data_IF_108564447113
#
_entry.id   IF_108564447113
#
_cell.length_a   1.000
_cell.length_b   1.000
_cell.length_c   1.000
_cell.angle_alpha   90.00
_cell.angle_beta   90.00
_cell.angle_gamma   90.00
#
_symmetry.space_group_name_H-M   'P 1'
#
loop_
_entity.id
_entity.type
_entity.pdbx_description
1 polymer ?
#
# COMPACT_ATOMS: atom_id res chain seq x y z
N UNK A 1 7.36 14.79 -10.39
CA UNK A 1 6.56 13.21 -9.53
C UNK A 1 5.40 13.43 -10.80
N UNK A 2 5.22 12.29 -11.27
CA UNK A 2 3.79 12.22 -11.23
C UNK A 2 2.68 12.15 -10.41
N UNK A 3 1.97 12.44 -10.84
CA UNK A 3 0.61 12.91 -9.67
C UNK A 3 0.00 11.91 -9.40
N UNK A 4 0.04 11.58 -8.09
CA UNK A 4 -1.09 10.02 -7.49
C UNK A 4 -2.08 10.43 -7.98
N UNK A 5 -2.87 9.79 -9.07
CA UNK A 5 -4.23 9.95 -9.53
C UNK A 5 -5.16 8.59 -8.83
N UNK A 6 -6.03 8.85 -8.15
CA UNK A 6 -7.10 7.62 -8.12
C UNK A 6 -7.67 7.22 -9.11
N UNK A 7 -7.67 6.09 -10.23
CA UNK A 7 -8.18 5.53 -11.54
C UNK A 7 -9.70 5.09 -11.17
N UNK A 8 -10.12 5.45 -11.24
CA UNK A 8 -11.77 4.23 -11.44
C UNK A 8 -11.87 3.78 -12.50
N UNK A 9 -11.35 2.26 -12.62
CA UNK A 9 -11.82 1.57 -13.78
C UNK A 9 -13.52 0.75 -14.14
N UNK A 10 -14.09 0.50 -15.24
CA UNK A 10 -15.50 0.88 -15.42
C UNK A 10 -15.07 -0.84 -16.27
N UNK A 11 -15.78 -1.72 -16.03
CA UNK A 11 -15.82 -3.13 -16.95
C UNK A 11 -17.67 -3.50 -16.70
N UNK A 12 -17.75 -3.63 -18.20
CA UNK A 12 -19.32 -4.56 -18.48
C UNK A 12 -18.90 -5.96 -19.01
N UNK A 13 -20.07 -6.27 -18.65
CA UNK A 13 -19.54 -7.68 -19.44
C UNK A 13 -18.61 -8.81 -18.60
N UNK A 14 -18.03 -8.46 -17.05
CA UNK A 14 -17.57 -9.59 -16.34
C UNK A 14 -17.84 -10.68 -16.16
N UNK A 15 -17.34 -11.50 -16.29
CA UNK A 15 -18.14 -12.62 -15.98
C UNK A 15 -17.87 -12.95 -14.49
N UNK A 16 -19.02 -13.57 -13.73
CA UNK A 16 -18.91 -13.95 -12.28
C UNK A 16 -17.34 -14.41 -11.53
N UNK A 17 -16.33 -15.51 -12.20
CA UNK A 17 -15.72 -16.37 -11.81
C UNK A 17 -14.83 -15.11 -12.00
N UNK A 18 -14.60 -14.18 -13.03
CA UNK A 18 -13.42 -13.21 -13.10
C UNK A 18 -13.45 -12.05 -11.98
N UNK A 19 -15.03 -11.57 -11.61
CA UNK A 19 -15.13 -11.07 -10.35
C UNK A 19 -14.78 -11.11 -9.34
N UNK A 20 -14.99 -12.59 -8.72
CA UNK A 20 -14.84 -13.20 -7.78
C UNK A 20 -13.19 -13.15 -7.61
N UNK A 21 -12.38 -13.45 -8.39
CA UNK A 21 -11.09 -13.50 -8.30
C UNK A 21 -10.78 -12.49 -7.71
N UNK A 22 -11.01 -11.31 -8.92
CA UNK A 22 -10.60 -9.76 -8.53
C UNK A 22 -10.94 -9.53 -7.16
N UNK A 23 -12.64 -9.85 -6.42
CA UNK A 23 -12.89 -9.38 -5.39
C UNK A 23 -11.88 -9.93 -3.93
N UNK A 24 -11.51 -11.68 -4.13
CA UNK A 24 -10.13 -11.91 -3.77
C UNK A 24 -9.26 -11.36 -3.48
N UNK A 25 -8.94 -11.23 -4.71
CA UNK A 25 -7.30 -9.75 -4.89
C UNK A 25 -7.28 -8.99 -4.30
N UNK A 26 -8.67 -8.45 -3.86
CA UNK A 26 -8.87 -6.98 -3.71
C UNK A 26 -8.82 -6.92 -1.91
N UNK A 27 -9.35 -7.90 -1.65
CA UNK A 27 -9.31 -8.38 0.23
C UNK A 27 -7.87 -9.12 0.45
N UNK A 28 -7.20 -9.91 -0.50
CA UNK A 28 -5.48 -9.85 -0.01
C UNK A 28 -4.93 -8.71 -0.25
N UNK A 29 -4.87 -7.52 -0.87
CA UNK A 29 -4.43 -6.67 -1.21
C UNK A 29 -4.59 -5.73 0.44
N UNK A 30 -5.89 -5.80 0.74
CA UNK A 30 -6.51 -4.90 1.89
C UNK A 30 -5.82 -5.51 3.05
N UNK A 31 -5.17 -6.57 3.10
CA UNK A 31 -4.52 -7.07 4.12
C UNK A 31 -3.27 -6.63 4.14
N UNK A 32 -2.66 -6.06 2.88
CA UNK A 32 -1.27 -6.14 3.02
C UNK A 32 -0.77 -4.39 2.91
N UNK A 33 -2.14 -3.74 3.29
CA UNK A 33 -2.18 -2.08 3.52
C UNK A 33 -2.77 -1.96 5.14
N UNK A 34 -3.53 -3.19 5.26
CA UNK A 34 -3.43 -3.18 7.05
C UNK A 34 -2.21 -3.15 7.94
N UNK A 35 -1.75 -3.79 7.47
CA UNK A 35 -0.12 -4.35 7.79
C UNK A 35 0.64 -2.89 7.98
N UNK A 36 0.87 -2.39 6.78
CA UNK A 36 1.64 -1.32 6.23
C UNK A 36 1.13 -0.27 7.31
N UNK A 37 -0.43 -0.19 7.84
CA UNK A 37 -0.47 0.91 8.37
C UNK A 37 -0.42 0.61 10.21
N UNK A 38 -0.25 -0.95 10.21
CA UNK A 38 -0.20 -1.03 11.63
C UNK A 38 1.34 -0.81 12.06
N UNK A 39 2.57 -1.59 11.06
CA UNK A 39 4.04 -1.74 11.46
C UNK A 39 4.00 -0.11 10.57
N UNK A 40 3.73 0.82 10.53
CA UNK A 40 4.71 1.83 9.63
C UNK A 40 4.03 3.16 9.93
N UNK A 41 3.20 3.33 10.70
CA UNK A 41 1.88 4.89 11.11
C UNK A 41 3.10 5.11 12.14
N UNK A 42 3.58 4.72 13.09
CA UNK A 42 4.54 5.29 14.32
C UNK A 42 5.92 5.77 13.80
N UNK A 43 6.76 6.62 14.62
CA UNK A 43 7.91 7.42 14.67
C UNK A 43 9.04 6.79 14.45
N UNK A 44 8.90 5.21 14.64
CA UNK A 44 10.18 4.21 13.67
C UNK A 44 10.28 4.38 12.70
N UNK A 45 9.72 4.71 11.53
CA UNK A 45 9.50 4.34 10.23
C UNK A 45 9.31 5.99 9.66
N UNK A 46 9.55 7.39 10.40
CA UNK A 46 9.34 8.42 10.07
C UNK A 46 10.77 8.53 9.27
N UNK A 47 11.66 8.27 9.49
CA UNK A 47 12.95 8.45 8.81
C UNK A 47 13.24 7.51 7.43
N UNK A 48 12.51 6.54 7.61
CA UNK A 48 12.54 5.38 6.60
C UNK A 48 11.76 5.76 4.98
N UNK A 49 12.88 5.40 3.84
CA UNK A 49 11.96 5.32 2.86
C UNK A 49 11.46 3.98 2.20
N UNK A 50 10.23 4.29 1.78
CA UNK A 50 9.45 3.29 1.34
C UNK A 50 9.95 2.43 0.49
N UNK A 51 11.45 2.41 -0.10
CA UNK A 51 12.27 1.26 -0.55
C UNK A 51 12.86 0.61 0.72
N UNK A 52 13.57 1.42 1.85
CA UNK A 52 14.35 0.60 2.80
C UNK A 52 13.17 0.11 3.54
N UNK A 53 12.07 0.40 4.14
CA UNK A 53 10.85 -0.28 4.27
C UNK A 53 10.54 -1.42 3.54
N UNK A 54 10.81 -1.55 2.13
CA UNK A 54 9.74 -2.77 1.25
C UNK A 54 11.08 -3.43 1.57
N UNK A 55 12.41 -3.42 1.66
CA UNK A 55 13.32 -4.20 1.43
C UNK A 55 13.97 -4.91 2.40
N UNK A 56 13.88 -4.09 3.69
CA UNK A 56 13.06 -5.19 5.03
C UNK A 56 12.37 -5.59 5.18
N UNK A 57 10.93 -5.65 4.58
CA UNK A 57 10.32 -6.85 4.57
C UNK A 57 10.44 -7.95 3.90
N UNK A 58 11.05 -7.85 2.75
CA UNK A 58 11.46 -8.96 1.88
C UNK A 58 12.60 -9.40 2.74
N UNK A 59 13.74 -9.35 3.12
CA UNK A 59 14.70 -9.86 3.80
C UNK A 59 14.05 -10.49 4.77
N UNK A 60 13.00 -10.60 5.52
CA UNK A 60 12.44 -10.38 7.08
C UNK A 60 11.54 -11.52 6.15
N UNK A 61 11.28 -12.03 4.77
CA UNK A 61 10.71 -12.95 4.53
C UNK A 61 8.98 -12.38 4.19
N UNK A 62 8.63 -11.76 4.33
CA UNK A 62 7.04 -11.50 4.75
C UNK A 62 6.25 -11.99 3.39
N UNK A 63 5.18 -12.41 4.28
CA UNK A 63 4.16 -13.07 3.98
C UNK A 63 3.20 -12.45 2.82
N UNK A 64 2.93 -12.65 1.69
CA UNK A 64 2.28 -11.62 0.91
C UNK A 64 0.74 -12.06 0.84
N UNK A 65 0.20 -12.88 2.01
CA UNK A 65 -1.09 -12.91 1.99
C UNK A 65 -1.30 -13.97 0.52
N UNK A 66 -0.92 -14.73 0.13
CA UNK A 66 -0.66 -15.34 -0.85
C UNK A 66 -0.43 -14.74 -2.50
N UNK A 67 -0.81 -13.25 -2.41
CA UNK A 67 -0.85 -12.73 -3.52
C UNK A 67 0.55 -12.84 -4.14
N UNK A 68 0.63 -12.68 -5.72
CA UNK A 68 1.83 -12.60 -6.25
C UNK A 68 2.99 -11.51 -5.96
N UNK A 69 4.11 -11.54 -5.54
CA UNK A 69 4.97 -11.06 -4.64
C UNK A 69 5.06 -9.33 -5.33
N UNK A 70 4.61 -9.02 -6.94
CA UNK A 70 4.56 -8.00 -7.91
C UNK A 70 3.11 -6.95 -7.49
N UNK A 71 2.53 -7.84 -7.07
CA UNK A 71 1.54 -6.99 -6.42
C UNK A 71 1.37 -6.69 -5.36
N UNK A 72 2.07 -7.59 -4.37
CA UNK A 72 2.15 -7.48 -2.91
C UNK A 72 3.23 -5.70 -2.75
N UNK A 73 4.10 -5.99 -3.02
CA UNK A 73 4.98 -5.12 -3.61
C UNK A 73 4.38 -3.37 -3.98
N UNK A 74 3.88 -3.88 -4.82
CA UNK A 74 3.21 -2.31 -5.70
C UNK A 74 1.83 -1.90 -4.43
N UNK A 75 1.53 -2.98 -3.85
CA UNK A 75 -0.08 -2.70 -3.02
C UNK A 75 0.81 -1.86 -1.79
N UNK A 76 2.08 -2.26 -1.21
CA UNK A 76 3.11 -2.05 -0.09
C UNK A 76 3.60 -0.97 -0.43
N UNK A 77 3.95 -0.03 -1.57
CA UNK A 77 4.17 0.94 -2.04
C UNK A 77 3.12 2.07 -2.04
N UNK A 78 1.90 1.50 -2.59
CA UNK A 78 1.16 2.60 -2.54
C UNK A 78 0.29 2.72 -1.38
N UNK A 79 0.54 2.11 0.11
CA UNK A 79 0.09 1.96 0.65
C UNK A 79 1.25 3.24 1.61
N UNK A 80 2.13 2.89 1.85
CA UNK A 80 3.59 3.74 2.38
C UNK A 80 3.49 5.10 1.77
N UNK A 81 3.40 5.34 0.45
CA UNK A 81 2.68 6.45 0.02
C UNK A 81 1.57 7.36 0.44
N UNK A 82 0.65 6.51 1.17
CA UNK A 82 -0.92 7.43 1.59
C UNK A 82 -0.21 7.23 2.89
N UNK A 83 0.35 6.90 4.15
CA UNK A 83 0.85 6.98 5.08
C UNK A 83 2.14 8.13 5.08
N UNK A 84 2.88 8.52 4.17
CA UNK A 84 3.68 10.14 3.94
C UNK A 84 3.02 10.90 4.18
N UNK A 85 1.68 10.70 3.14
CA UNK A 85 0.83 11.87 2.06
C UNK A 85 -0.37 12.49 3.86
N UNK A 86 -0.30 11.65 4.84
CA UNK A 86 -0.81 11.75 5.96
C UNK A 86 -0.10 12.20 6.70
N UNK A 87 0.78 11.93 6.82
CA UNK A 87 2.18 12.80 7.61
C UNK A 87 2.41 14.09 7.15
N UNK A 88 2.24 14.55 6.19
CA UNK A 88 2.77 15.45 5.53
C UNK A 88 1.23 16.18 5.75
N UNK A 89 0.26 16.25 5.18
CA UNK A 89 -1.11 16.94 5.85
C UNK A 89 -1.20 16.93 7.87
N UNK A 90 -0.59 16.29 8.03
CA UNK A 90 -1.34 16.24 9.51
C UNK A 90 0.02 17.63 10.18
N UNK A 91 0.69 18.18 9.40
CA UNK A 91 1.92 18.62 10.02
C UNK A 91 1.46 20.01 10.05
N UNK A 92 1.29 20.56 10.96
CA UNK A 92 1.39 22.29 11.68
C UNK A 92 2.28 23.03 11.63
N UNK A 93 1.74 24.07 10.46
CA UNK A 93 3.08 24.93 10.02
C UNK A 93 3.75 25.76 11.22
N UNK A 94 4.73 25.66 11.15
CA UNK A 94 5.24 26.33 12.53
C UNK A 94 5.86 27.45 12.39
N UNK A 95 5.45 28.74 12.59
CA UNK A 95 5.99 30.02 12.01
C UNK A 95 7.61 29.90 12.92
N UNK A 96 8.51 30.01 11.66
CA UNK A 96 9.98 30.59 12.75
C UNK A 96 10.20 31.92 13.43
#
# INVERSE_FOLDING_TARGET
MAEKVTRILHSQGLNAAKYDRLSDMAALCGRVRADAWQRCSGVATVLQSPYEIRDAWMAEGYNWHGLPARLGKATLADALGDIQAGREAAKVPVKK
#
